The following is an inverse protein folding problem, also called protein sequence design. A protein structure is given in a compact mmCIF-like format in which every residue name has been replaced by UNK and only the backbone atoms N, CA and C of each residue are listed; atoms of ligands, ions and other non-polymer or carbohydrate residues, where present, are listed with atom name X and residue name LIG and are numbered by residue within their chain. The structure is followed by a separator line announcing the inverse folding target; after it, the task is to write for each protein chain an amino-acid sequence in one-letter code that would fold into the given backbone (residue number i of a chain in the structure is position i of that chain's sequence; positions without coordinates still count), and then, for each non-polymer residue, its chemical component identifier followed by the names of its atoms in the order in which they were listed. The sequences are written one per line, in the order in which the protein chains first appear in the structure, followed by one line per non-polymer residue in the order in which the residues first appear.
data_IF_078285628123
#
_entry.id   IF_078285628123
#
_cell.length_a   1.000
_cell.length_b   1.000
_cell.length_c   1.000
_cell.angle_alpha   90.00
_cell.angle_beta   90.00
_cell.angle_gamma   90.00
#
_symmetry.space_group_name_H-M   'P 1'
#
loop_
_entity.id
_entity.type
_entity.pdbx_description
1 polymer ?
#
# COMPACT_ATOMS: atom_id res chain seq x y z
N UNK A 1 -7.23 16.12 5.70
CA UNK A 1 -6.09 14.73 4.92
C UNK A 1 -4.99 15.36 5.06
N UNK A 2 -3.86 14.50 5.44
CA UNK A 2 -2.74 14.57 5.88
C UNK A 2 -1.99 15.00 4.07
N UNK A 3 -0.83 15.82 4.09
CA UNK A 3 -0.13 15.90 2.75
C UNK A 3 0.26 14.76 1.80
N UNK A 4 0.98 13.69 2.95
CA UNK A 4 1.36 12.81 2.31
C UNK A 4 0.58 11.57 1.48
N UNK A 5 -0.67 11.37 2.68
CA UNK A 5 -2.18 10.83 2.47
C UNK A 5 -2.71 11.59 0.87
N UNK A 6 -2.89 12.49 0.80
CA UNK A 6 -3.29 12.93 -0.63
C UNK A 6 -2.01 12.71 -2.00
N UNK A 7 -0.78 12.76 -1.90
CA UNK A 7 0.19 12.74 -2.30
C UNK A 7 0.03 10.67 -2.97
N UNK A 8 0.10 9.94 -2.23
CA UNK A 8 -0.12 8.59 -2.24
C UNK A 8 -1.46 8.10 -2.84
N UNK A 9 -2.84 8.89 -2.33
CA UNK A 9 -3.79 8.83 -3.22
C UNK A 9 -4.07 8.90 -5.06
N UNK A 10 -3.19 10.09 -5.00
CA UNK A 10 -2.75 10.96 -6.46
C UNK A 10 -2.14 9.84 -7.08
N UNK A 11 -0.72 9.12 -6.52
CA UNK A 11 -0.03 8.21 -7.03
C UNK A 11 -0.55 6.84 -7.59
N UNK A 12 -1.80 6.30 -6.38
CA UNK A 12 -2.38 5.38 -6.97
C UNK A 12 -2.84 5.28 -8.05
N UNK A 13 -3.81 6.46 -8.82
CA UNK A 13 -4.52 6.69 -9.97
C UNK A 13 -3.29 6.56 -11.09
N UNK A 14 -1.80 6.58 -11.16
CA UNK A 14 -1.41 5.84 -12.34
C UNK A 14 -1.10 4.89 -12.04
N UNK A 15 -1.50 3.89 -11.34
CA UNK A 15 -0.94 2.65 -11.31
C UNK A 15 -2.00 2.09 -12.31
N UNK A 16 -1.85 1.63 -13.55
CA UNK A 16 -2.42 1.22 -14.64
C UNK A 16 -3.21 -0.17 -14.08
N UNK A 17 -2.76 -0.81 -13.32
CA UNK A 17 -2.76 -2.22 -13.18
C UNK A 17 -4.28 -1.83 -11.91
N UNK A 18 -3.94 -1.16 -11.33
CA UNK A 18 -5.05 -0.65 -10.36
C UNK A 18 -6.17 0.28 -10.28
N UNK A 19 -6.69 0.56 -12.23
CA UNK A 19 -7.58 1.81 -11.93
C UNK A 19 -9.29 1.08 -11.78
N UNK A 20 -9.22 -0.32 -12.15
CA UNK A 20 -10.49 -1.08 -12.00
C UNK A 20 -10.54 -1.11 -10.66
N UNK A 21 -9.46 -2.36 -10.01
CA UNK A 21 -9.65 -2.27 -8.42
C UNK A 21 -9.89 -0.95 -8.10
N UNK A 22 -9.29 0.27 -8.02
CA UNK A 22 -10.34 1.69 -7.45
C UNK A 22 -11.70 1.52 -7.41
N UNK A 23 -12.00 1.57 -8.55
CA UNK A 23 -13.48 1.36 -8.99
C UNK A 23 -14.35 0.44 -8.13
N UNK A 24 -13.72 -0.48 -7.44
CA UNK A 24 -14.62 -1.53 -6.90
C UNK A 24 -14.60 -0.85 -5.81
N UNK A 25 -13.74 -0.20 -5.11
CA UNK A 25 -13.60 0.24 -3.52
C UNK A 25 -13.83 1.36 -3.21
N UNK A 26 -14.56 1.81 -1.99
CA UNK A 26 -15.17 3.06 -1.55
C UNK A 26 -13.66 4.26 -1.35
N UNK A 27 -14.13 5.42 -1.31
CA UNK A 27 -13.11 6.11 -1.19
C UNK A 27 -13.07 5.97 0.21
N UNK A 28 -13.38 5.56 1.62
CA UNK A 28 -13.33 5.52 2.58
C UNK A 28 -12.34 4.54 3.08
N UNK A 29 -12.53 3.15 2.42
CA UNK A 29 -11.14 2.42 2.08
C UNK A 29 -10.33 2.70 1.52
N UNK A 30 -10.38 3.35 0.70
CA UNK A 30 -9.49 3.74 0.25
C UNK A 30 -8.12 4.04 1.19
N UNK A 31 -9.24 5.48 1.72
CA UNK A 31 -8.21 6.61 2.51
C UNK A 31 -7.76 5.67 3.86
N UNK A 32 -8.54 4.96 4.43
CA UNK A 32 -8.12 4.15 5.38
C UNK A 32 -6.54 2.88 4.57
N UNK A 33 -6.50 2.27 3.68
CA UNK A 33 -5.58 1.77 3.13
C UNK A 33 -4.38 2.79 3.14
N UNK A 34 -4.30 3.46 2.86
CA UNK A 34 -3.63 4.67 2.60
C UNK A 34 -2.92 5.21 3.93
N UNK A 35 -3.87 5.46 4.94
CA UNK A 35 -3.00 5.29 6.41
C UNK A 35 -2.60 4.48 6.98
N UNK A 36 -2.65 3.27 7.32
CA UNK A 36 -2.46 2.53 7.64
C UNK A 36 -1.12 1.60 6.93
N UNK A 37 -0.67 2.04 5.24
CA UNK A 37 0.31 2.14 4.33
C UNK A 37 1.38 3.05 4.89
N UNK A 38 1.19 4.81 5.22
CA UNK A 38 2.00 4.95 5.64
C UNK A 38 2.12 4.57 7.17
N UNK A 39 1.74 4.24 7.81
CA UNK A 39 1.82 3.60 9.48
C UNK A 39 2.91 2.69 9.06
N UNK A 40 2.54 1.82 8.58
CA UNK A 40 3.75 0.39 8.33
C UNK A 40 4.82 0.98 7.53
N UNK A 41 4.66 1.68 6.76
CA UNK A 41 5.82 2.50 6.32
C UNK A 41 6.73 3.05 7.16
N UNK A 42 6.51 3.77 7.83
CA UNK A 42 7.09 4.17 8.77
C UNK A 42 7.81 3.30 9.94
N UNK A 43 7.37 2.59 10.28
CA UNK A 43 7.70 1.38 11.14
C UNK A 43 8.66 0.23 10.40
N UNK A 44 8.66 0.21 9.45
CA UNK A 44 9.52 -0.35 8.35
C UNK A 44 10.96 0.50 8.19
N UNK A 45 10.66 1.50 8.80
CA UNK A 45 11.61 2.26 8.56
C UNK A 45 11.72 3.59 7.57
N UNK A 46 10.85 3.45 6.65
CA UNK A 46 11.03 4.65 5.75
C UNK A 46 10.70 5.74 6.02
N UNK A 47 11.59 7.00 5.51
CA UNK A 47 11.99 8.28 5.86
C UNK A 47 11.15 9.00 4.94
N UNK A 48 10.70 10.47 5.06
CA UNK A 48 10.27 11.14 4.94
C UNK A 48 10.81 11.10 2.69
N UNK A 49 11.80 11.51 2.08
CA UNK A 49 12.37 11.21 1.06
C UNK A 49 11.85 9.74 0.18
N UNK A 50 11.28 8.74 1.04
CA UNK A 50 10.55 7.30 0.26
C UNK A 50 9.61 6.89 0.69
N UNK A 51 9.05 7.63 1.93
CA UNK A 51 7.92 7.08 2.28
C UNK A 51 6.96 7.27 1.45
N UNK A 52 6.16 7.92 0.68
CA UNK A 52 5.62 8.10 -0.79
C UNK A 52 5.71 7.09 -1.17
N UNK A 53 6.91 6.16 -1.75
CA UNK A 53 7.19 5.27 -2.82
C UNK A 53 6.85 4.16 -2.07
N UNK A 54 7.55 3.81 -1.13
CA UNK A 54 7.01 2.66 -0.44
C UNK A 54 5.95 2.51 0.12
N UNK A 55 4.76 3.96 1.02
CA UNK A 55 3.69 3.44 1.02
C UNK A 55 2.52 3.40 0.21
N UNK A 56 3.04 4.09 -1.10
CA UNK A 56 2.08 3.97 -2.43
C UNK A 56 2.27 2.36 -2.88
N UNK A 57 3.00 1.32 -2.98
CA UNK A 57 3.02 0.10 -3.02
C UNK A 57 2.64 -0.45 -2.61
N UNK A 58 2.47 -0.12 -1.06
CA UNK A 58 1.78 -1.19 0.00
C UNK A 58 0.44 -0.51 0.10
N UNK A 59 -0.04 0.50 -0.09
CA UNK A 59 -1.64 0.80 -0.38
C UNK A 59 -2.09 -0.06 -1.85
N UNK A 60 -1.59 0.19 -2.63
CA UNK A 60 -1.49 -0.43 -4.08
C UNK A 60 -2.53 -2.23 -3.39
N UNK A 61 -1.07 -2.67 -2.81
CA UNK A 61 -1.32 -4.51 -2.87
C UNK A 61 -2.62 -4.23 -1.25
N UNK A 62 -2.84 -3.57 -0.77
CA UNK A 62 -4.00 -3.59 0.13
C UNK A 62 -5.06 -3.59 -0.78
N UNK A 63 -5.08 -2.02 -1.86
CA UNK A 63 -6.48 -1.95 -2.35
C UNK A 63 -6.76 -3.67 -3.60
N UNK A 64 -5.38 -4.06 -4.27
CA UNK A 64 -5.65 -5.19 -4.80
C UNK A 64 -6.36 -5.72 -4.28
N UNK A 65 -5.57 -6.14 -3.07
CA UNK A 65 -6.41 -7.64 -2.04
C UNK A 65 -7.54 -7.41 -2.07
N UNK A 66 -8.42 -6.02 -1.66
CA UNK A 66 -9.72 -6.11 -1.01
C UNK A 66 -10.64 -5.77 -2.12
N UNK A 67 -9.64 -5.73 -3.50
CA UNK A 67 -11.05 -5.73 -4.71
C UNK A 67 -10.91 -7.03 -4.68
N UNK A 68 -10.55 -7.99 -4.40
CA UNK A 68 -10.39 -9.56 -4.76
C UNK A 68 -11.23 -10.38 -4.05
N UNK A 69 -11.38 -9.98 -2.69
CA UNK A 69 -12.45 -10.30 -1.84
C UNK A 69 -13.63 -9.63 -1.91
N UNK A 70 -14.80 -9.95 -2.77
CA UNK A 70 -15.93 -9.81 -2.84
C UNK A 70 -16.73 -9.42 -1.65
N UNK A 71 -16.31 -8.84 -0.81
CA UNK A 71 -17.29 -8.32 0.61
C UNK A 71 -16.75 -6.79 0.42
N UNK A 72 -17.54 -5.86 1.09
CA UNK A 72 -17.78 -4.89 1.61
C UNK A 72 -16.90 -4.53 2.93
N UNK A 73 -15.54 -4.05 2.83
CA UNK A 73 -14.75 -3.99 3.73
C UNK A 73 -14.80 -2.84 4.35
N UNK A 74 -15.15 -3.26 5.78
CA UNK A 74 -15.36 -2.12 6.60
C UNK A 74 -13.76 -1.89 7.42
N UNK A 75 -14.08 -0.60 7.56
CA UNK A 75 -12.61 0.14 8.34
C UNK A 75 -11.83 -0.54 9.37
N UNK A 76 -12.95 -1.12 10.23
CA UNK A 76 -12.08 -2.36 11.04
C UNK A 76 -11.49 -3.49 10.59
N UNK A 77 -12.13 -4.21 9.66
CA UNK A 77 -11.74 -5.24 8.55
C UNK A 77 -10.80 -4.93 7.68
N UNK A 78 -10.51 -3.61 7.59
CA UNK A 78 -9.12 -3.26 6.58
C UNK A 78 -7.91 -3.24 7.43
N UNK A 79 -7.82 -2.83 8.55
CA UNK A 79 -6.46 -2.89 9.26
C UNK A 79 -6.35 -4.62 10.07
N UNK A 80 -7.41 -5.51 10.12
CA UNK A 80 -7.36 -6.37 10.51
C UNK A 80 -6.87 -7.15 9.24
N UNK A 81 -7.18 -6.89 7.75
CA UNK A 81 -6.77 -7.49 6.34
C UNK A 81 -5.33 -6.93 6.11
N UNK A 82 -4.83 -5.59 6.52
CA UNK A 82 -3.71 -5.53 6.60
C UNK A 82 -2.89 -6.30 7.32
N UNK A 83 -2.96 -7.02 8.44
CA UNK A 83 -2.32 -7.91 9.54
C UNK A 83 -2.42 -9.40 8.70
N UNK A 84 -3.73 -10.28 8.71
CA UNK A 84 -3.99 -10.94 8.14
C UNK A 84 -3.37 -11.51 6.99
N UNK A 85 -3.24 -10.88 6.11
CA UNK A 85 -2.96 -10.77 4.58
C UNK A 85 -1.25 -10.68 4.44
N UNK A 86 -0.54 -9.90 4.89
CA UNK A 86 0.29 -10.30 5.36
C UNK A 86 1.45 -11.15 5.42
N UNK A 87 0.71 -12.24 6.32
CA UNK A 87 1.17 -13.34 6.64
C UNK A 87 0.52 -14.66 5.71
N UNK A 88 -0.63 -14.40 4.85
CA UNK A 88 -1.19 -15.62 3.98
C UNK A 88 -0.78 -15.64 2.51
N UNK A 89 0.70 -14.94 2.36
CA UNK A 89 1.46 -15.24 0.96
C UNK A 89 0.44 -14.77 -0.30
N UNK A 90 -0.03 -13.47 -0.11
CA UNK A 90 -1.08 -12.92 -1.34
C UNK A 90 0.07 -12.66 -2.00
N UNK A 91 0.88 -12.54 -3.05
CA UNK A 91 2.35 -12.15 -3.29
C UNK A 91 1.79 -11.32 -4.83
N UNK A 92 1.62 -9.74 -4.77
CA UNK A 92 1.09 -9.12 -6.29
C UNK A 92 2.89 -8.38 -6.50
N UNK A 93 2.80 -7.89 -7.85
CA UNK A 93 4.01 -7.20 -8.34
C UNK A 93 4.21 -6.03 -6.67
N UNK A 94 3.14 -5.38 -6.93
CA UNK A 94 3.72 -3.88 -5.71
C UNK A 94 3.90 -4.79 -4.21
N UNK A 95 3.31 -5.67 -3.94
CA UNK A 95 4.08 -5.93 -2.70
C UNK A 95 5.55 -6.73 -3.01
N UNK A 96 5.59 -6.94 -3.83
CA UNK A 96 7.29 -7.50 -4.54
C UNK A 96 7.89 -6.12 -4.71
N UNK A 97 7.57 -4.98 -5.23
CA UNK A 97 8.51 -3.65 -5.20
C UNK A 97 8.77 -3.13 -3.89
N UNK A 98 7.36 -3.23 -2.96
CA UNK A 98 7.64 -2.69 -1.78
C UNK A 98 8.77 -3.44 -0.61
N UNK A 99 8.84 -4.78 -1.09
CA UNK A 99 9.43 -5.58 -0.16
C UNK A 99 11.09 -5.69 -0.70
N UNK A 100 11.07 -5.18 -1.98
CA UNK A 100 12.22 -4.55 -2.23
C UNK A 100 13.28 -3.79 -2.57
N UNK A 101 11.81 -2.19 -1.96
CA UNK A 101 12.34 -1.12 -1.10
C UNK A 101 13.06 -1.09 0.16
N UNK A 102 12.12 -1.84 0.86
CA UNK A 102 12.43 -2.31 2.16
C UNK A 102 13.97 -2.64 2.48
N UNK A 103 14.31 -3.81 1.45
CA UNK A 103 15.60 -4.63 1.24
C UNK A 103 16.57 -3.60 0.76
N UNK A 104 16.26 -2.57 -0.18
CA UNK A 104 17.52 -1.49 -0.13
C UNK A 104 17.74 -0.54 1.19
N UNK A 105 16.47 -0.63 1.81
CA UNK A 105 16.61 0.47 2.88
C UNK A 105 17.48 -0.11 4.01
N UNK A 106 17.19 -1.41 4.52
CA UNK A 106 18.42 -2.18 5.24
C UNK A 106 19.67 -2.16 4.58
N UNK A 107 19.70 -2.67 3.56
CA UNK A 107 21.32 -2.49 2.49
C UNK A 107 22.38 -1.36 2.39
N UNK A 108 21.24 0.11 3.06
CA UNK A 108 21.93 1.23 2.54
C UNK A 108 22.63 1.78 1.21
N UNK A 109 22.11 0.63 0.03
CA UNK A 109 22.28 0.95 -1.32
C UNK A 109 21.08 0.45 -1.83
N UNK A 110 20.75 1.80 -2.77
CA UNK A 110 19.27 1.86 -3.61
C UNK A 110 20.05 1.50 -4.95
N UNK A 111 20.25 0.16 -5.26
CA UNK A 111 20.44 -0.19 -6.35
C UNK A 111 19.35 -0.65 -7.57
N UNK A 112 18.99 0.68 -8.36
CA UNK A 112 18.55 0.05 -9.83
C UNK A 112 18.63 -0.73 -10.47
N UNK A 113 18.11 -2.09 -10.66
CA UNK A 113 18.57 -2.61 -12.05
C UNK A 113 17.14 -2.82 -12.96
#
# INVERSE_FOLDING_TARGET
MDELAQKISERLKLFPNLKETLTKLDNGAITAFVEDAIDQARVDGFTESNIVRGASFLAAHFCNLASNSDTNISKQQASVLSIEYFDRGGSDDYLVEYKRLKKSLTQNTIRFL
#
